data_IF_114761585852
#
_entry.id   IF_114761585852
#
_cell.length_a   1.000
_cell.length_b   1.000
_cell.length_c   1.000
_cell.angle_alpha   90.00
_cell.angle_beta   90.00
_cell.angle_gamma   90.00
#
_symmetry.space_group_name_H-M   'P 1'
#
loop_
_entity.id
_entity.type
_entity.pdbx_description
1 polymer ?
#
# COMPACT_ATOMS: atom_id res chain seq x y z
N UNK A 1 -0.68 5.74 16.38
CA UNK A 1 -1.45 6.07 15.00
C UNK A 1 -0.23 5.53 14.27
N UNK A 2 -0.84 4.41 13.20
CA UNK A 2 0.27 3.84 12.52
C UNK A 2 0.21 4.56 11.01
N UNK A 3 1.35 5.09 10.58
CA UNK A 3 1.66 5.74 9.77
C UNK A 3 2.13 5.05 8.22
N UNK A 4 1.56 5.36 7.22
CA UNK A 4 2.10 4.50 6.03
C UNK A 4 3.05 4.19 5.72
N UNK A 5 4.44 5.20 5.76
CA UNK A 5 6.11 4.81 6.65
C UNK A 5 6.32 3.85 7.28
N UNK A 6 5.28 3.88 8.60
CA UNK A 6 5.78 3.43 9.54
C UNK A 6 5.54 1.75 9.19
N UNK A 7 4.07 1.34 8.57
CA UNK A 7 3.20 0.55 8.16
C UNK A 7 5.01 -0.39 6.93
N UNK A 8 5.31 0.34 5.67
CA UNK A 8 6.23 -0.34 4.90
C UNK A 8 7.73 -0.90 5.70
N UNK A 9 7.85 -0.22 6.25
CA UNK A 9 9.15 0.08 7.68
C UNK A 9 9.01 -1.63 8.48
N UNK A 10 7.87 -2.15 8.69
CA UNK A 10 7.52 -3.13 9.17
C UNK A 10 7.75 -4.24 8.12
N UNK A 11 7.30 -3.83 6.90
CA UNK A 11 7.61 -5.20 5.70
C UNK A 11 8.21 -5.83 5.66
N UNK A 12 8.80 -7.07 4.73
CA UNK A 12 10.11 -7.43 4.90
C UNK A 12 10.98 -6.88 3.63
N UNK A 13 12.08 -6.71 3.14
CA UNK A 13 12.50 -6.29 2.40
C UNK A 13 12.28 -6.00 0.70
N UNK A 14 11.72 -7.52 0.20
CA UNK A 14 11.70 -7.12 -1.02
C UNK A 14 9.65 -6.76 -0.85
N UNK A 15 9.20 -6.65 -0.12
CA UNK A 15 7.90 -6.27 0.14
C UNK A 15 8.17 -4.84 0.22
N UNK A 16 8.96 -4.17 1.13
CA UNK A 16 8.82 -2.73 1.60
C UNK A 16 9.46 -2.04 0.38
N UNK A 17 10.24 -3.01 -0.36
CA UNK A 17 10.84 -2.48 -2.06
C UNK A 17 9.66 -2.20 -3.11
N UNK A 18 9.19 -3.13 -2.93
CA UNK A 18 7.79 -3.42 -3.98
C UNK A 18 6.78 -2.22 -3.45
N UNK A 19 6.02 -2.18 -2.75
CA UNK A 19 5.33 -1.30 -2.10
C UNK A 19 6.00 0.38 -1.92
N UNK A 20 7.47 0.86 -2.13
CA UNK A 20 7.62 2.17 -1.79
C UNK A 20 7.75 1.99 -3.34
N UNK A 21 7.95 1.08 -4.61
CA UNK A 21 7.92 2.03 -6.19
C UNK A 21 6.34 1.98 -6.51
N UNK A 22 5.54 1.38 -5.90
CA UNK A 22 4.10 1.01 -6.20
C UNK A 22 3.30 2.84 -5.87
N UNK A 23 3.89 2.94 -4.44
CA UNK A 23 3.64 4.55 -3.74
C UNK A 23 3.69 5.62 -4.64
N UNK A 24 4.83 5.16 -5.03
CA UNK A 24 6.41 6.26 -6.08
C UNK A 24 4.86 7.09 -7.34
N UNK A 25 5.18 5.65 -8.15
CA UNK A 25 4.12 5.17 -9.11
C UNK A 25 2.66 5.76 -8.99
N UNK A 26 2.00 5.41 -7.54
CA UNK A 26 0.38 6.30 -7.34
C UNK A 26 1.04 7.72 -7.35
N UNK A 27 1.89 8.12 -6.41
CA UNK A 27 1.45 9.72 -6.20
C UNK A 27 2.32 10.30 -7.65
N UNK A 28 3.17 10.27 -8.49
CA UNK A 28 3.68 10.28 -9.61
C UNK A 28 2.82 10.50 -11.17
N UNK A 29 1.69 9.86 -10.91
CA UNK A 29 0.71 9.59 -11.34
C UNK A 29 -0.84 10.84 -10.94
N UNK A 30 -1.09 10.67 -10.05
CA UNK A 30 -2.21 11.40 -9.08
C UNK A 30 -1.38 12.36 -7.72
N UNK A 31 -0.86 13.14 -8.34
CA UNK A 31 -0.04 14.03 -6.99
C UNK A 31 -1.35 14.46 -6.14
N UNK A 32 -2.24 14.95 -6.29
CA UNK A 32 -3.33 15.31 -5.69
C UNK A 32 -4.26 14.04 -4.33
N UNK A 33 -3.54 12.94 -4.67
CA UNK A 33 -3.87 12.03 -3.72
C UNK A 33 -3.42 12.22 -2.45
N UNK A 34 -4.82 11.48 -2.02
CA UNK A 34 -4.24 11.94 0.21
C UNK A 34 -4.10 10.21 0.38
N UNK A 35 -3.07 9.88 0.66
CA UNK A 35 -2.55 8.73 1.47
C UNK A 35 -2.98 8.66 2.81
N UNK A 36 -3.42 7.65 3.44
CA UNK A 36 -4.63 7.41 4.85
C UNK A 36 -4.22 5.85 4.72
N UNK A 37 -4.92 5.71 6.08
CA UNK A 37 -4.43 4.09 6.47
C UNK A 37 -5.99 3.55 6.72
N UNK A 38 -6.31 2.89 6.11
CA UNK A 38 -7.77 2.36 5.80
C UNK A 38 -7.37 0.73 6.04
N UNK A 39 -8.29 -0.14 7.35
CA UNK A 39 -8.42 -1.25 7.14
C UNK A 39 -6.87 -1.98 7.97
N UNK A 40 -6.01 -0.46 8.39
CA UNK A 40 -4.62 -1.37 8.86
C UNK A 40 -3.83 -1.24 7.71
N UNK A 41 -3.88 -0.91 6.33
CA UNK A 41 -3.12 -0.84 5.08
C UNK A 41 -3.46 0.39 4.19
N UNK A 42 -2.21 0.97 3.96
CA UNK A 42 -2.11 2.61 3.36
C UNK A 42 -2.98 2.42 2.10
N UNK A 43 -3.58 3.86 1.99
CA UNK A 43 -4.84 3.16 1.02
C UNK A 43 -4.88 4.53 0.68
N UNK A 44 -5.21 5.22 -0.67
CA UNK A 44 -4.80 6.27 -1.22
C UNK A 44 -6.45 6.82 -1.80
N UNK A 45 -6.84 8.12 -1.73
CA UNK A 45 -8.06 8.84 -1.46
C UNK A 45 -7.90 9.60 -2.96
N UNK A 46 -8.66 9.95 -3.81
CA UNK A 46 -8.46 11.04 -5.22
C UNK A 46 -10.26 12.15 -4.63
N UNK A 47 -9.70 12.92 -4.67
CA UNK A 47 -11.34 13.66 -4.08
C UNK A 47 -12.06 13.58 -3.42
N UNK A 48 -11.94 12.73 -2.37
CA UNK A 48 -12.29 11.55 -0.94
C UNK A 48 -13.00 10.22 -1.60
N UNK A 49 -12.43 9.87 -3.02
CA UNK A 49 -12.68 8.71 -3.38
C UNK A 49 -12.03 7.94 -2.97
N UNK A 50 -11.85 6.73 -2.71
CA UNK A 50 -10.76 5.43 -2.67
C UNK A 50 -10.13 5.11 -4.28
N UNK A 51 -9.08 5.24 -4.49
CA UNK A 51 -7.96 5.26 -5.63
C UNK A 51 -7.85 3.48 -5.15
N UNK A 52 -7.12 3.62 -4.54
CA UNK A 52 -6.41 1.64 -4.40
C UNK A 52 -5.75 1.69 -2.54
N UNK A 53 -5.58 0.51 -2.49
CA UNK A 53 -5.51 0.25 -1.57
C UNK A 53 -4.31 -0.76 -1.07
N UNK A 54 -3.20 -0.47 -0.87
CA UNK A 54 -2.10 -1.35 -0.65
C UNK A 54 -1.48 -2.07 0.38
N UNK A 55 -1.44 -3.85 0.15
CA UNK A 55 -0.92 -4.19 1.49
C UNK A 55 -0.25 -5.03 1.09
N UNK A 56 0.55 -5.83 2.11
CA UNK A 56 1.49 -7.01 2.10
C UNK A 56 0.50 -8.34 2.28
N UNK A 57 0.94 -8.94 1.62
CA UNK A 57 -0.68 -10.51 1.85
C UNK A 57 0.72 -11.68 1.39
N UNK A 58 0.12 -12.68 2.74
CA UNK A 58 1.06 -13.84 2.43
C UNK A 58 0.19 -14.48 1.21
N UNK A 59 0.51 -14.98 0.54
CA UNK A 59 0.23 -16.07 -0.75
C UNK A 59 0.14 -16.94 -0.07
N UNK A 60 -0.85 -17.66 0.00
CA UNK A 60 -1.16 -19.23 0.63
C UNK A 60 -1.25 -19.66 -0.80
N UNK A 61 0.06 -20.40 -1.33
CA UNK A 61 0.16 -21.30 -2.71
C UNK A 61 -0.78 -22.51 -1.78
N UNK A 62 -2.59 -22.48 -2.39
CA UNK A 62 -3.26 -23.80 -2.04
C UNK A 62 -2.89 -24.18 -2.84
N UNK A 63 -2.12 -25.57 -3.00
CA UNK A 63 -1.98 -26.43 -3.88
C UNK A 63 -3.29 -27.17 -4.30
N UNK A 64 -3.78 -27.24 -5.51
CA UNK A 64 -5.54 -27.71 -5.60
C UNK A 64 -4.33 -28.86 -5.98
N UNK A 65 -4.59 -30.31 -4.76
CA UNK A 65 -4.46 -31.29 -5.01
C UNK A 65 -5.62 -32.03 -6.17
#
# INVERSE_FOLDING_TARGET
>A
MTDPDAYLHRQPEPHRRALGELRTAIITTAPDCVETMRRRVPAFLLDGKQLVSIGAARHLDTGAE
#
